data_IF_357501658244
#
_entry.id   IF_357501658244
#
_cell.length_a   1.000
_cell.length_b   1.000
_cell.length_c   1.000
_cell.angle_alpha   90.00
_cell.angle_beta   90.00
_cell.angle_gamma   90.00
#
_symmetry.space_group_name_H-M   'P 1'
#
loop_
_entity.id
_entity.type
_entity.pdbx_description
1 polymer ?
2 non-polymer ?
#
# COMPACT_ATOMS: atom_id res chain seq x y z
N UNK A 6 -28.95 -10.65 -6.91
CA UNK A 6 -27.94 -10.43 -5.84
C UNK A 6 -26.96 -9.35 -6.28
N UNK A 7 -26.76 -8.32 -5.45
CA UNK A 7 -25.80 -7.24 -5.74
C UNK A 7 -24.39 -7.84 -5.66
N UNK A 8 -23.51 -7.48 -6.59
CA UNK A 8 -22.08 -7.87 -6.54
C UNK A 8 -21.15 -6.93 -5.70
N UNK A 9 -21.18 -7.07 -4.34
CA UNK A 9 -20.45 -6.17 -3.41
C UNK A 9 -19.04 -6.74 -3.18
N UNK A 10 -18.01 -5.94 -3.43
CA UNK A 10 -16.60 -6.33 -3.20
C UNK A 10 -15.96 -5.26 -2.30
N UNK A 11 -14.93 -5.61 -1.56
CA UNK A 11 -14.19 -4.56 -0.81
C UNK A 11 -12.77 -4.52 -1.44
N UNK A 12 -12.13 -3.33 -1.47
CA UNK A 12 -10.75 -3.11 -1.96
C UNK A 12 -9.98 -2.28 -0.92
N UNK A 13 -8.79 -2.76 -0.54
CA UNK A 13 -7.91 -2.09 0.46
C UNK A 13 -7.52 -0.73 -0.13
N UNK A 14 -7.64 0.33 0.68
CA UNK A 14 -7.32 1.72 0.28
C UNK A 14 -5.94 2.12 0.82
N UNK A 15 -5.65 1.85 2.09
CA UNK A 15 -4.34 2.19 2.70
C UNK A 15 -4.24 1.57 4.11
N UNK A 16 -3.14 1.88 4.81
CA UNK A 16 -2.97 1.47 6.23
C UNK A 16 -3.72 2.47 7.10
N UNK A 17 -4.15 2.05 8.29
CA UNK A 17 -4.83 2.95 9.25
C UNK A 17 -3.77 3.44 10.26
N UNK A 18 -3.33 4.68 10.14
CA UNK A 18 -2.33 5.23 11.09
C UNK A 18 -2.58 6.73 11.30
N UNK A 19 -2.27 7.22 12.50
CA UNK A 19 -2.31 8.68 12.77
C UNK A 19 -1.29 9.39 11.88
N UNK A 20 -1.70 10.47 11.23
CA UNK A 20 -0.82 11.24 10.32
C UNK A 20 -0.30 12.50 11.03
N UNK A 21 1.01 12.54 11.31
CA UNK A 21 1.63 13.67 12.06
C UNK A 21 1.64 14.95 11.21
N UNK A 22 1.87 14.81 9.89
CA UNK A 22 2.05 15.96 8.95
C UNK A 22 0.69 16.36 8.36
N UNK A 23 -0.36 15.92 9.03
CA UNK A 23 -1.79 16.08 8.65
C UNK A 23 -2.24 17.55 8.70
N UNK A 24 -3.22 17.88 7.84
CA UNK A 24 -3.84 19.23 7.76
C UNK A 24 -4.93 19.33 8.83
N UNK A 25 -4.83 20.36 9.67
CA UNK A 25 -5.73 20.62 10.83
C UNK A 25 -6.94 21.42 10.33
N UNK A 26 -7.83 21.84 11.24
CA UNK A 26 -8.99 22.73 10.93
C UNK A 26 -9.93 22.01 9.95
N UNK A 27 -10.82 22.74 9.28
CA UNK A 27 -11.81 22.09 8.40
C UNK A 27 -11.87 22.73 7.02
N UNK A 28 -11.08 22.22 6.08
CA UNK A 28 -11.16 22.62 4.65
C UNK A 28 -12.04 21.62 3.89
N UNK A 29 -12.43 20.51 4.54
CA UNK A 29 -13.29 19.44 3.96
C UNK A 29 -12.76 19.01 2.59
N UNK A 80 -8.62 -10.07 3.99
CA UNK A 80 -7.17 -10.41 4.08
C UNK A 80 -6.37 -9.12 4.26
N UNK A 81 -5.76 -8.99 5.45
CA UNK A 81 -4.89 -7.85 5.86
C UNK A 81 -5.75 -6.79 6.55
N UNK A 82 -5.17 -6.14 7.57
CA UNK A 82 -5.81 -5.04 8.33
C UNK A 82 -5.73 -3.77 7.49
N UNK A 83 -6.65 -2.83 7.67
CA UNK A 83 -6.62 -1.55 6.94
C UNK A 83 -8.01 -0.96 6.71
N UNK A 84 -8.09 0.07 5.87
CA UNK A 84 -9.34 0.72 5.46
C UNK A 84 -9.64 0.21 4.05
N UNK A 85 -10.87 -0.28 3.80
CA UNK A 85 -11.26 -0.80 2.48
C UNK A 85 -12.40 0.08 1.93
N UNK A 86 -12.38 0.30 0.62
CA UNK A 86 -13.54 0.91 -0.08
C UNK A 86 -14.55 -0.22 -0.22
N UNK A 87 -15.85 0.08 -0.07
CA UNK A 87 -16.91 -0.94 -0.36
C UNK A 87 -17.55 -0.53 -1.69
N UNK A 88 -17.50 -1.44 -2.68
CA UNK A 88 -18.01 -1.13 -4.05
C UNK A 88 -18.82 -2.32 -4.53
N UNK A 89 -19.74 -2.07 -5.46
CA UNK A 89 -20.58 -3.12 -6.07
C UNK A 89 -20.42 -2.93 -7.59
N UNK A 90 -20.35 -4.02 -8.36
CA UNK A 90 -20.22 -3.93 -9.84
C UNK A 90 -21.51 -3.33 -10.42
N UNK A 91 -21.41 -2.44 -11.41
CA UNK A 91 -22.55 -1.85 -12.13
C UNK A 91 -22.46 -2.06 -13.63
N UNK A 92 -23.51 -1.65 -14.36
CA UNK A 92 -23.53 -1.80 -15.85
C UNK A 92 -22.45 -0.93 -16.49
N UNK A 93 -22.26 0.30 -15.96
CA UNK A 93 -21.18 1.21 -16.44
C UNK A 93 -19.84 0.81 -15.81
N UNK A 94 -19.84 0.54 -14.49
CA UNK A 94 -18.63 0.11 -13.76
C UNK A 94 -18.91 0.05 -12.28
N UNK A 95 -17.87 -0.11 -11.45
CA UNK A 95 -18.09 -0.16 -9.99
C UNK A 95 -18.47 1.24 -9.51
N UNK A 96 -19.19 1.31 -8.39
CA UNK A 96 -19.55 2.57 -7.71
C UNK A 96 -19.24 2.39 -6.22
N UNK A 97 -18.61 3.36 -5.57
CA UNK A 97 -18.26 3.22 -4.12
C UNK A 97 -19.41 3.67 -3.24
N UNK A 98 -19.93 2.75 -2.42
CA UNK A 98 -21.12 3.01 -1.57
C UNK A 98 -20.68 3.24 -0.11
N UNK A 99 -19.54 2.69 0.30
CA UNK A 99 -19.11 2.84 1.70
C UNK A 99 -17.64 2.58 1.89
N UNK A 100 -17.18 2.68 3.15
CA UNK A 100 -15.78 2.39 3.53
C UNK A 100 -15.83 1.45 4.73
N UNK A 101 -14.84 0.60 4.90
CA UNK A 101 -14.82 -0.31 6.05
C UNK A 101 -13.45 -0.38 6.68
N UNK A 102 -13.39 -0.81 7.94
CA UNK A 102 -12.13 -0.96 8.71
C UNK A 102 -11.85 -2.45 8.92
N UNK A 103 -10.67 -2.93 8.54
CA UNK A 103 -10.32 -4.35 8.82
C UNK A 103 -9.36 -4.39 10.03
N UNK A 104 -9.83 -5.01 11.11
CA UNK A 104 -9.04 -5.15 12.35
C UNK A 104 -9.32 -6.54 12.95
N UNK A 105 -8.25 -7.27 13.27
CA UNK A 105 -8.30 -8.61 13.94
C UNK A 105 -9.13 -9.60 13.11
N UNK A 106 -9.03 -9.55 11.77
CA UNK A 106 -9.69 -10.51 10.88
C UNK A 106 -11.19 -10.32 10.84
N UNK A 107 -11.68 -9.19 11.35
CA UNK A 107 -13.14 -8.83 11.35
C UNK A 107 -13.37 -7.51 10.60
N UNK A 108 -14.31 -7.49 9.64
CA UNK A 108 -14.60 -6.30 8.82
C UNK A 108 -15.75 -5.51 9.43
N UNK A 109 -15.52 -4.21 9.70
CA UNK A 109 -16.47 -3.29 10.38
C UNK A 109 -16.94 -2.29 9.33
N UNK A 110 -18.24 -2.06 9.22
CA UNK A 110 -18.79 -1.06 8.26
C UNK A 110 -20.16 -0.63 8.77
N UNK A 111 -20.75 0.37 8.12
CA UNK A 111 -22.11 0.89 8.40
C UNK A 111 -23.16 -0.09 7.87
N UNK A 112 -24.22 -0.31 8.63
CA UNK A 112 -25.28 -1.25 8.16
C UNK A 112 -25.85 -0.78 6.81
N UNK A 113 -26.09 0.53 6.68
CA UNK A 113 -26.72 1.12 5.49
C UNK A 113 -25.87 0.90 4.25
N UNK A 114 -24.53 0.87 4.39
CA UNK A 114 -23.67 0.66 3.20
C UNK A 114 -23.87 -0.77 2.67
N UNK A 115 -23.66 -1.77 3.54
CA UNK A 115 -23.70 -3.21 3.18
C UNK A 115 -25.16 -3.69 3.06
N UNK A 116 -26.02 -3.24 3.98
CA UNK A 116 -27.47 -3.60 4.01
C UNK A 116 -27.62 -5.11 4.30
N UNK A 117 -26.56 -5.74 4.82
CA UNK A 117 -26.52 -7.17 5.18
C UNK A 117 -26.02 -8.05 4.05
N UNK A 118 -25.78 -7.45 2.88
CA UNK A 118 -25.39 -8.23 1.68
C UNK A 118 -24.05 -8.91 1.93
N UNK A 119 -23.80 -10.01 1.24
CA UNK A 119 -22.52 -10.77 1.37
C UNK A 119 -21.43 -9.95 0.66
N UNK A 120 -20.21 -9.96 1.17
CA UNK A 120 -19.09 -9.18 0.59
C UNK A 120 -18.08 -10.14 -0.07
N UNK A 121 -17.57 -9.78 -1.25
CA UNK A 121 -16.53 -10.55 -1.95
C UNK A 121 -15.19 -9.85 -1.66
N UNK A 122 -14.26 -10.60 -1.05
CA UNK A 122 -12.87 -10.14 -0.81
C UNK A 122 -11.96 -11.18 -1.46
N UNK A 123 -11.10 -10.76 -2.40
CA UNK A 123 -10.20 -11.72 -3.10
C UNK A 123 -11.08 -12.76 -3.82
N UNK A 124 -10.77 -14.06 -3.63
CA UNK A 124 -11.57 -15.17 -4.17
C UNK A 124 -12.51 -15.76 -3.13
N UNK A 125 -12.50 -15.18 -1.93
CA UNK A 125 -13.31 -15.68 -0.79
C UNK A 125 -14.48 -14.72 -0.54
N UNK A 126 -15.62 -15.29 -0.18
CA UNK A 126 -16.83 -14.54 0.26
C UNK A 126 -16.70 -14.42 1.78
N UNK A 127 -16.71 -13.16 2.24
CA UNK A 127 -16.65 -12.75 3.67
C UNK A 127 -18.13 -12.53 4.10
N UNK A 128 -18.63 -13.09 5.22
CA UNK A 128 -20.10 -13.04 5.53
C UNK A 128 -20.42 -12.50 6.94
N UNK A 129 -21.57 -11.82 7.13
CA UNK A 129 -21.89 -11.12 8.39
C UNK A 129 -22.07 -11.96 9.66
N UNK A 130 -21.67 -11.42 10.81
CA UNK A 130 -21.69 -12.13 12.10
C UNK A 130 -22.64 -11.42 13.04
N UNK A 131 -22.58 -10.08 13.11
CA UNK A 131 -23.41 -9.28 14.03
C UNK A 131 -23.75 -7.94 13.38
N UNK A 132 -24.87 -7.31 13.76
CA UNK A 132 -25.22 -5.97 13.25
C UNK A 132 -26.15 -5.26 14.25
N UNK A 133 -26.24 -3.94 14.12
CA UNK A 133 -27.19 -3.09 14.89
C UNK A 133 -27.70 -2.03 13.90
N UNK A 134 -28.99 -2.07 13.55
CA UNK A 134 -29.63 -1.09 12.60
C UNK A 134 -29.78 0.29 13.25
N UNK A 135 -30.05 0.33 14.57
CA UNK A 135 -30.14 1.59 15.37
C UNK A 135 -28.79 2.32 15.43
N UNK A 136 -27.69 1.58 15.61
CA UNK A 136 -26.32 2.15 15.65
C UNK A 136 -25.72 2.25 14.24
N UNK A 137 -26.36 1.66 13.22
CA UNK A 137 -25.89 1.64 11.81
C UNK A 137 -24.52 0.96 11.74
N UNK A 138 -24.33 -0.16 12.43
CA UNK A 138 -23.03 -0.90 12.50
C UNK A 138 -23.22 -2.35 12.06
N UNK A 139 -22.31 -2.88 11.26
CA UNK A 139 -22.38 -4.30 10.83
C UNK A 139 -20.97 -4.88 10.90
N UNK A 140 -20.81 -6.08 11.45
CA UNK A 140 -19.49 -6.75 11.59
C UNK A 140 -19.51 -8.00 10.71
N UNK A 141 -18.45 -8.23 9.94
CA UNK A 141 -18.38 -9.40 9.02
C UNK A 141 -17.29 -10.36 9.51
N UNK A 142 -17.64 -11.65 9.60
CA UNK A 142 -16.67 -12.73 9.91
C UNK A 142 -16.34 -12.84 11.39
N UNK A 143 -16.67 -11.86 12.21
CA UNK A 143 -16.37 -11.90 13.66
C UNK A 143 -17.17 -10.89 14.46
N UNK A 144 -17.02 -10.89 15.79
CA UNK A 144 -17.68 -9.92 16.68
C UNK A 144 -17.08 -8.54 16.44
N UNK A 145 -17.76 -7.47 16.87
CA UNK A 145 -17.23 -6.07 16.76
C UNK A 145 -15.92 -5.99 17.53
N UNK A 146 -14.83 -5.54 16.88
CA UNK A 146 -13.48 -5.50 17.51
C UNK A 146 -13.09 -4.06 17.89
N UNK A 147 -13.88 -3.06 17.53
CA UNK A 147 -13.48 -1.64 17.76
C UNK A 147 -14.03 -1.20 19.12
N UNK A 148 -13.17 -1.19 20.15
CA UNK A 148 -13.56 -0.77 21.53
C UNK A 148 -12.98 0.60 21.87
N UNK A 149 -12.29 1.26 20.93
CA UNK A 149 -11.63 2.57 21.16
C UNK A 149 -12.65 3.66 21.46
N UNK A 150 -12.33 4.53 22.44
CA UNK A 150 -13.24 5.63 22.90
C UNK A 150 -12.52 6.98 22.78
N UNK A 151 -13.27 8.04 22.50
CA UNK A 151 -12.71 9.43 22.42
C UNK A 151 -12.48 10.00 23.83
N UNK A 152 -11.43 10.81 23.96
CA UNK A 152 -11.03 11.42 25.26
C UNK A 152 -12.16 12.37 25.66
N UNK A 153 -12.71 13.08 24.67
CA UNK A 153 -13.76 14.12 24.84
C UNK A 153 -13.12 15.52 24.70
N UNK A 154 -11.79 15.61 24.85
CA UNK A 154 -11.09 16.91 24.78
C UNK A 154 -10.06 16.97 23.67
N UNK A 155 -9.45 15.82 23.35
CA UNK A 155 -8.34 15.72 22.34
C UNK A 155 -8.87 15.88 20.91
N UNK A 156 -8.00 16.32 20.00
CA UNK A 156 -8.30 16.43 18.54
C UNK A 156 -8.24 15.03 17.89
N UNK A 157 -8.90 14.86 16.74
CA UNK A 157 -8.96 13.52 16.08
C UNK A 157 -8.61 13.69 14.60
N UNK A 158 -8.33 12.59 13.91
CA UNK A 158 -8.03 12.61 12.46
C UNK A 158 -9.02 11.67 11.77
N UNK A 159 -9.63 12.12 10.67
CA UNK A 159 -10.61 11.29 9.94
C UNK A 159 -9.83 10.73 8.72
N UNK A 160 -9.76 9.42 8.62
CA UNK A 160 -9.15 8.85 7.40
C UNK A 160 -10.21 8.75 6.30
N UNK A 161 -10.41 9.84 5.57
CA UNK A 161 -11.44 10.01 4.50
C UNK A 161 -11.11 9.11 3.28
N UNK A 162 -12.14 8.76 2.51
CA UNK A 162 -12.01 7.93 1.29
C UNK A 162 -13.04 8.39 0.24
N UNK A 163 -12.94 9.64 -0.19
CA UNK A 163 -13.94 10.12 -1.18
C UNK A 163 -14.03 9.09 -2.32
N UNK A 164 -15.22 8.73 -2.83
CA UNK A 164 -15.29 7.89 -4.02
C UNK A 164 -14.44 8.54 -5.15
N UNK A 165 -13.36 7.85 -5.54
CA UNK A 165 -12.53 8.28 -6.70
C UNK A 165 -11.46 9.27 -6.27
N UNK A 166 -11.13 9.27 -4.98
CA UNK A 166 -10.11 10.19 -4.44
C UNK A 166 -9.17 9.40 -3.52
N UNK A 167 -7.89 9.79 -3.50
CA UNK A 167 -6.86 9.17 -2.64
C UNK A 167 -7.33 9.30 -1.18
N UNK A 168 -7.08 8.29 -0.32
CA UNK A 168 -7.34 8.43 1.11
C UNK A 168 -6.46 9.55 1.69
N UNK A 169 -7.03 10.41 2.51
CA UNK A 169 -6.30 11.50 3.17
C UNK A 169 -6.71 11.53 4.63
N UNK A 170 -5.82 12.01 5.51
CA UNK A 170 -6.14 12.15 6.95
C UNK A 170 -6.37 13.63 7.17
N UNK A 171 -7.47 13.98 7.84
CA UNK A 171 -7.79 15.42 8.16
C UNK A 171 -7.91 15.55 9.67
N UNK A 172 -7.18 16.51 10.25
CA UNK A 172 -7.20 16.74 11.73
C UNK A 172 -8.28 17.76 12.06
N UNK A 173 -9.22 17.41 12.96
CA UNK A 173 -10.34 18.31 13.33
C UNK A 173 -10.77 18.02 14.79
N UNK A 174 -11.41 18.98 15.45
CA UNK A 174 -11.97 18.77 16.81
C UNK A 174 -13.48 18.52 16.68
N UNK A 175 -14.00 17.35 17.11
CA UNK A 175 -15.42 17.06 16.99
C UNK A 175 -16.25 17.98 17.90
N UNK A 176 -17.43 18.39 17.41
CA UNK A 176 -18.41 19.19 18.18
C UNK A 176 -19.02 18.34 19.27
N UNK A 177 -19.16 18.87 20.48
CA UNK A 177 -19.70 18.05 21.61
C UNK A 177 -21.15 18.49 21.89
N UNK A 178 -22.06 17.52 21.95
CA UNK A 178 -23.50 17.76 22.23
C UNK A 178 -23.96 16.72 23.28
N UNK A 179 -24.85 17.13 24.18
CA UNK A 179 -25.43 16.28 25.25
C UNK A 179 -26.49 15.36 24.62
N UNK A 180 -26.71 14.19 25.22
CA UNK A 180 -27.76 13.23 24.82
C UNK A 180 -28.28 12.55 26.08
N UNK A 181 -29.36 11.78 25.98
CA UNK A 181 -29.95 11.03 27.13
C UNK A 181 -29.02 9.89 27.53
N UNK A 182 -28.23 9.39 26.60
CA UNK A 182 -27.25 8.29 26.85
C UNK A 182 -25.83 8.84 27.12
N UNK A 183 -25.69 10.14 27.38
CA UNK A 183 -24.38 10.77 27.68
C UNK A 183 -23.82 11.58 26.51
N UNK A 184 -22.94 12.55 26.79
CA UNK A 184 -22.42 13.51 25.78
C UNK A 184 -21.84 12.72 24.60
N UNK A 185 -22.03 13.21 23.38
CA UNK A 185 -21.49 12.56 22.15
C UNK A 185 -20.76 13.59 21.26
N UNK A 186 -19.75 13.14 20.51
CA UNK A 186 -18.95 14.02 19.64
C UNK A 186 -19.45 13.91 18.20
N UNK A 187 -19.66 15.04 17.53
CA UNK A 187 -20.16 15.00 16.14
C UNK A 187 -19.05 15.45 15.19
N UNK A 188 -18.72 14.62 14.21
CA UNK A 188 -17.74 15.00 13.16
C UNK A 188 -18.53 15.12 11.87
N UNK A 189 -18.79 16.32 11.38
CA UNK A 189 -19.52 16.52 10.11
C UNK A 189 -18.68 17.39 9.17
N UNK A 190 -18.42 16.92 7.95
CA UNK A 190 -17.54 17.64 6.98
C UNK A 190 -18.14 17.49 5.60
N UNK A 191 -17.67 18.27 4.64
CA UNK A 191 -18.24 18.26 3.26
C UNK A 191 -17.60 17.10 2.47
N UNK A 192 -18.11 15.90 2.66
CA UNK A 192 -17.58 14.67 2.00
C UNK A 192 -18.77 13.94 1.34
N UNK A 193 -18.50 13.19 0.28
CA UNK A 193 -19.55 12.45 -0.45
C UNK A 193 -20.16 11.38 0.47
N UNK A 194 -21.30 10.79 0.07
CA UNK A 194 -21.98 9.71 0.81
C UNK A 194 -21.19 8.39 0.84
N UNK A 195 -20.43 8.14 -0.24
CA UNK A 195 -19.61 6.93 -0.42
C UNK A 195 -18.47 6.88 0.58
N UNK A 196 -18.24 7.99 1.28
CA UNK A 196 -17.17 8.16 2.30
C UNK A 196 -17.64 7.56 3.62
N UNK A 197 -18.92 7.16 3.68
CA UNK A 197 -19.52 6.61 4.93
C UNK A 197 -18.76 5.38 5.38
N UNK A 198 -18.46 5.30 6.69
CA UNK A 198 -17.72 4.17 7.29
C UNK A 198 -16.25 4.46 7.38
N UNK A 199 -15.82 5.62 6.86
CA UNK A 199 -14.41 6.07 6.98
C UNK A 199 -14.02 6.08 8.45
N UNK A 200 -12.91 5.43 8.87
CA UNK A 200 -12.50 5.40 10.27
C UNK A 200 -12.03 6.75 10.85
N UNK A 201 -12.45 7.03 12.09
CA UNK A 201 -12.03 8.22 12.87
C UNK A 201 -11.06 7.71 13.93
N UNK A 202 -9.83 8.22 13.93
CA UNK A 202 -8.76 7.69 14.82
C UNK A 202 -8.38 8.77 15.84
N UNK A 203 -7.93 8.32 17.02
CA UNK A 203 -7.36 9.20 18.08
C UNK A 203 -5.83 9.28 17.92
N UNK A 204 -5.16 9.95 18.87
CA UNK A 204 -3.67 10.17 18.90
C UNK A 204 -2.92 8.83 18.97
N UNK A 205 -3.46 7.85 19.69
CA UNK A 205 -2.86 6.49 19.79
C UNK A 205 -2.92 5.76 18.44
N UNK A 206 -3.82 6.21 17.55
CA UNK A 206 -4.01 5.55 16.24
C UNK A 206 -5.12 4.50 16.26
N UNK A 207 -5.80 4.34 17.40
CA UNK A 207 -6.97 3.42 17.52
C UNK A 207 -8.20 4.06 16.83
N UNK A 208 -9.15 3.24 16.36
CA UNK A 208 -10.36 3.75 15.66
C UNK A 208 -11.43 4.06 16.71
N UNK A 209 -11.79 5.35 16.86
CA UNK A 209 -12.76 5.82 17.89
C UNK A 209 -14.14 6.05 17.28
N UNK A 210 -14.27 6.01 15.95
CA UNK A 210 -15.59 6.12 15.33
C UNK A 210 -15.57 5.89 13.83
N UNK A 211 -16.75 5.72 13.22
CA UNK A 211 -16.88 5.58 11.75
C UNK A 211 -17.63 6.80 11.21
N UNK A 212 -17.11 7.44 10.16
CA UNK A 212 -17.73 8.67 9.59
C UNK A 212 -19.20 8.36 9.33
N UNK A 213 -20.10 8.98 10.11
CA UNK A 213 -21.55 8.78 9.99
C UNK A 213 -22.36 9.41 11.13
N UNK A 227 -21.56 11.06 15.76
CA UNK A 227 -21.60 9.57 15.84
C UNK A 227 -20.39 9.04 16.61
N UNK A 228 -19.58 9.90 17.25
CA UNK A 228 -18.34 9.51 17.97
C UNK A 228 -18.56 9.46 19.50
N UNK A 229 -18.77 8.25 20.04
CA UNK A 229 -19.05 8.07 21.48
C UNK A 229 -17.81 8.48 22.29
N UNK A 230 -17.99 9.27 23.35
CA UNK A 230 -16.85 9.72 24.17
C UNK A 230 -17.02 9.18 25.59
N UNK A 231 -15.95 8.60 26.15
CA UNK A 231 -15.97 8.04 27.52
C UNK A 231 -14.89 8.73 28.37
N UNK A 232 -15.26 9.18 29.57
CA UNK A 232 -14.32 9.89 30.49
C UNK A 232 -14.72 9.63 31.95
N UNK B 6 33.50 -20.48 -2.32
CA UNK B 6 32.55 -19.82 -3.28
C UNK B 6 31.27 -19.42 -2.55
N UNK B 7 30.56 -18.41 -3.09
CA UNK B 7 29.35 -17.85 -2.45
C UNK B 7 28.14 -18.52 -3.09
N UNK B 8 27.22 -19.01 -2.25
CA UNK B 8 25.95 -19.63 -2.72
C UNK B 8 24.87 -18.54 -2.83
N UNK B 9 24.73 -17.92 -4.01
CA UNK B 9 23.73 -16.85 -4.28
C UNK B 9 22.51 -17.56 -4.85
N UNK B 10 21.34 -17.36 -4.23
CA UNK B 10 20.07 -18.01 -4.65
C UNK B 10 19.03 -16.92 -4.90
N UNK B 11 17.97 -17.27 -5.65
CA UNK B 11 16.83 -16.36 -5.96
C UNK B 11 15.58 -16.79 -5.20
N UNK B 12 14.89 -15.85 -4.56
CA UNK B 12 13.60 -16.10 -3.87
C UNK B 12 12.54 -15.15 -4.41
N UNK B 13 11.43 -15.68 -4.94
CA UNK B 13 10.32 -14.83 -5.47
C UNK B 13 9.64 -14.14 -4.29
N UNK B 14 9.48 -12.83 -4.37
CA UNK B 14 8.85 -12.02 -3.29
C UNK B 14 7.39 -11.69 -3.64
N UNK B 15 7.10 -11.43 -4.93
CA UNK B 15 5.72 -11.09 -5.33
C UNK B 15 5.63 -10.98 -6.88
N UNK B 16 4.48 -10.48 -7.36
CA UNK B 16 4.28 -10.01 -8.75
C UNK B 16 4.74 -8.55 -8.80
N UNK B 17 4.93 -8.00 -10.02
CA UNK B 17 5.24 -6.55 -10.20
C UNK B 17 4.00 -5.86 -10.80
N UNK B 18 3.21 -5.19 -9.97
CA UNK B 18 1.98 -4.49 -10.43
C UNK B 18 1.92 -3.14 -9.71
N UNK B 19 1.32 -2.13 -10.38
CA UNK B 19 1.01 -0.84 -9.73
C UNK B 19 -0.14 -1.08 -8.74
N UNK B 20 -0.02 -0.57 -7.51
CA UNK B 20 -1.07 -0.74 -6.47
C UNK B 20 -1.58 0.63 -6.02
N UNK B 21 -2.90 0.85 -6.09
CA UNK B 21 -3.52 2.16 -5.70
C UNK B 21 -3.72 2.22 -4.17
N UNK B 22 -3.48 1.11 -3.48
CA UNK B 22 -3.53 1.07 -1.99
C UNK B 22 -2.19 1.52 -1.39
N UNK B 23 -1.21 1.79 -2.26
CA UNK B 23 0.18 2.16 -1.87
C UNK B 23 0.18 3.42 -1.01
N UNK B 24 1.10 3.47 -0.03
CA UNK B 24 1.32 4.64 0.87
C UNK B 24 1.99 5.73 0.03
N UNK B 25 1.59 6.99 0.23
CA UNK B 25 2.04 8.17 -0.58
C UNK B 25 3.24 8.81 0.14
N UNK B 26 3.95 9.73 -0.54
CA UNK B 26 5.10 10.51 0.01
C UNK B 26 6.20 9.56 0.51
N UNK B 27 6.56 9.62 1.80
CA UNK B 27 7.58 8.69 2.32
C UNK B 27 7.58 8.56 3.84
N UNK B 28 7.29 7.34 4.33
CA UNK B 28 7.39 7.00 5.77
C UNK B 28 8.52 5.98 5.96
N UNK B 29 9.07 5.46 4.85
CA UNK B 29 10.19 4.47 4.84
C UNK B 29 9.93 3.33 5.83
N UNK B 80 12.91 -17.98 -14.67
CA UNK B 80 11.60 -18.71 -14.68
C UNK B 80 10.59 -17.95 -13.81
N UNK B 81 9.45 -17.60 -14.41
CA UNK B 81 8.27 -16.89 -13.79
C UNK B 81 8.61 -15.41 -13.60
N UNK B 82 7.94 -14.52 -14.34
CA UNK B 82 8.16 -13.05 -14.25
C UNK B 82 7.78 -12.60 -12.83
N UNK B 83 8.47 -11.59 -12.29
CA UNK B 83 8.15 -11.05 -10.95
C UNK B 83 9.37 -10.45 -10.26
N UNK B 84 9.21 -10.02 -9.00
CA UNK B 84 10.31 -9.44 -8.19
C UNK B 84 10.87 -10.50 -7.25
N UNK B 85 12.19 -10.70 -7.25
CA UNK B 85 12.86 -11.72 -6.40
C UNK B 85 13.89 -11.05 -5.49
N UNK B 86 13.99 -11.55 -4.25
CA UNK B 86 15.07 -11.15 -3.32
C UNK B 86 16.33 -11.88 -3.77
N UNK B 87 17.50 -11.22 -3.67
CA UNK B 87 18.80 -11.84 -4.02
C UNK B 87 19.46 -12.32 -2.72
N UNK B 88 19.49 -13.63 -2.51
CA UNK B 88 20.00 -14.16 -1.23
C UNK B 88 21.24 -15.03 -1.47
N UNK B 89 22.24 -14.93 -0.58
CA UNK B 89 23.46 -15.79 -0.58
C UNK B 89 23.63 -16.35 0.84
N UNK B 90 23.88 -17.66 0.98
CA UNK B 90 23.99 -18.28 2.32
C UNK B 90 25.47 -18.36 2.68
N UNK B 91 25.86 -17.70 3.77
CA UNK B 91 27.21 -17.82 4.34
C UNK B 91 27.23 -19.02 5.27
N UNK B 92 28.40 -19.37 5.81
CA UNK B 92 28.46 -20.56 6.71
C UNK B 92 27.53 -20.30 7.91
N UNK B 93 27.55 -19.06 8.42
CA UNK B 93 26.72 -18.64 9.57
C UNK B 93 25.22 -18.76 9.23
N UNK B 94 24.77 -18.20 8.09
CA UNK B 94 23.33 -18.28 7.76
C UNK B 94 22.93 -17.46 6.55
N UNK B 95 21.61 -17.37 6.34
CA UNK B 95 20.91 -16.65 5.25
C UNK B 95 21.23 -15.15 5.36
N UNK B 96 21.20 -14.45 4.22
CA UNK B 96 21.40 -12.97 4.15
C UNK B 96 20.85 -12.45 2.82
N UNK B 97 20.26 -11.25 2.79
CA UNK B 97 19.76 -10.66 1.52
C UNK B 97 20.71 -9.54 1.09
N UNK B 98 21.34 -9.71 -0.08
CA UNK B 98 22.32 -8.72 -0.61
C UNK B 98 21.61 -7.73 -1.55
N UNK B 99 20.38 -8.02 -2.01
CA UNK B 99 19.68 -7.14 -2.96
C UNK B 99 18.37 -7.69 -3.48
N UNK B 100 17.80 -7.02 -4.47
CA UNK B 100 16.52 -7.42 -5.11
C UNK B 100 16.73 -7.43 -6.63
N UNK B 101 15.92 -8.21 -7.35
CA UNK B 101 16.06 -8.33 -8.81
C UNK B 101 14.71 -8.54 -9.45
N UNK B 102 14.61 -8.27 -10.75
CA UNK B 102 13.33 -8.34 -11.51
C UNK B 102 13.51 -9.39 -12.60
N UNK B 103 12.60 -10.32 -12.70
CA UNK B 103 12.60 -11.31 -13.81
C UNK B 103 11.55 -10.91 -14.87
N UNK B 104 11.99 -10.64 -16.11
CA UNK B 104 11.08 -10.22 -17.22
C UNK B 104 11.53 -10.83 -18.56
N UNK B 105 10.63 -11.58 -19.20
CA UNK B 105 10.85 -12.24 -20.53
C UNK B 105 11.99 -13.26 -20.48
N UNK B 106 12.10 -13.99 -19.37
CA UNK B 106 13.15 -15.02 -19.19
C UNK B 106 14.52 -14.42 -18.91
N UNK B 107 14.61 -13.14 -18.55
CA UNK B 107 15.89 -12.48 -18.21
C UNK B 107 15.81 -11.97 -16.78
N UNK B 108 16.85 -12.18 -15.97
CA UNK B 108 16.89 -11.64 -14.59
C UNK B 108 17.75 -10.38 -14.56
N UNK B 109 17.16 -9.30 -14.00
CA UNK B 109 17.76 -7.93 -13.97
C UNK B 109 18.05 -7.58 -12.52
N UNK B 110 19.25 -7.06 -12.25
CA UNK B 110 19.67 -6.68 -10.87
C UNK B 110 20.82 -5.68 -11.01
N UNK B 111 21.29 -5.15 -9.87
CA UNK B 111 22.44 -4.23 -9.80
C UNK B 111 23.75 -5.02 -9.78
N UNK B 112 24.80 -4.48 -10.41
CA UNK B 112 26.10 -5.22 -10.53
C UNK B 112 26.66 -5.47 -9.12
N UNK B 113 26.57 -4.47 -8.24
CA UNK B 113 27.14 -4.56 -6.89
C UNK B 113 26.46 -5.64 -6.03
N UNK B 114 25.22 -6.00 -6.35
CA UNK B 114 24.48 -7.03 -5.55
C UNK B 114 25.08 -8.42 -5.83
N UNK B 115 25.26 -8.76 -7.11
CA UNK B 115 25.76 -10.10 -7.54
C UNK B 115 27.29 -10.10 -7.69
N UNK B 116 27.85 -8.96 -8.11
CA UNK B 116 29.31 -8.82 -8.33
C UNK B 116 29.76 -9.90 -9.33
N UNK B 117 28.87 -10.29 -10.22
CA UNK B 117 29.12 -11.26 -11.30
C UNK B 117 28.86 -12.69 -10.85
N UNK B 118 28.59 -12.91 -9.56
CA UNK B 118 28.45 -14.29 -9.00
C UNK B 118 27.32 -15.01 -9.71
N UNK B 119 27.43 -16.32 -9.85
CA UNK B 119 26.40 -17.17 -10.52
C UNK B 119 25.14 -17.13 -9.62
N UNK B 120 23.96 -17.32 -10.22
CA UNK B 120 22.67 -17.32 -9.47
C UNK B 120 22.09 -18.74 -9.56
N UNK B 121 21.31 -19.15 -8.55
CA UNK B 121 20.66 -20.49 -8.58
C UNK B 121 19.16 -20.34 -8.28
N UNK B 122 18.33 -21.13 -8.98
CA UNK B 122 16.87 -21.29 -8.73
C UNK B 122 16.62 -22.51 -7.82
N UNK B 123 15.38 -22.98 -7.72
CA UNK B 123 15.10 -24.17 -6.86
C UNK B 123 15.97 -25.35 -7.34
N UNK B 124 15.98 -25.60 -8.66
CA UNK B 124 16.82 -26.65 -9.26
C UNK B 124 17.76 -26.08 -10.32
N UNK B 125 17.32 -25.01 -11.01
CA UNK B 125 18.06 -24.42 -12.17
C UNK B 125 19.20 -23.50 -11.70
N UNK B 126 20.14 -23.24 -12.61
CA UNK B 126 21.29 -22.31 -12.43
C UNK B 126 21.18 -21.18 -13.45
N UNK B 127 21.45 -19.94 -13.03
CA UNK B 127 21.33 -18.74 -13.92
C UNK B 127 22.74 -18.32 -14.39
N UNK B 128 22.93 -18.23 -15.72
CA UNK B 128 24.24 -17.87 -16.31
C UNK B 128 24.26 -16.39 -16.69
N UNK B 129 25.32 -15.63 -16.33
CA UNK B 129 25.39 -14.21 -16.66
C UNK B 129 25.44 -14.02 -18.18
N UNK B 130 24.88 -12.91 -18.69
CA UNK B 130 24.91 -12.58 -20.15
C UNK B 130 25.62 -11.22 -20.34
N UNK B 131 25.15 -10.18 -19.69
CA UNK B 131 25.70 -8.83 -19.90
C UNK B 131 25.81 -8.15 -18.53
N UNK B 132 26.65 -7.12 -18.44
CA UNK B 132 26.69 -6.30 -17.22
C UNK B 132 27.29 -4.94 -17.55
N UNK B 133 27.04 -3.94 -16.70
CA UNK B 133 27.63 -2.57 -16.83
C UNK B 133 28.00 -2.09 -15.45
N UNK B 134 29.27 -2.18 -15.10
CA UNK B 134 29.74 -1.83 -13.72
C UNK B 134 29.54 -0.34 -13.46
N UNK B 135 29.76 0.49 -14.48
CA UNK B 135 29.61 1.96 -14.36
C UNK B 135 28.17 2.28 -13.97
N UNK B 136 27.20 1.68 -14.68
CA UNK B 136 25.76 1.97 -14.45
C UNK B 136 25.21 1.06 -13.34
N UNK B 137 26.05 0.18 -12.79
CA UNK B 137 25.67 -0.78 -11.72
C UNK B 137 24.53 -1.67 -12.24
N UNK B 138 24.66 -2.20 -13.45
CA UNK B 138 23.60 -3.06 -14.05
C UNK B 138 24.15 -4.44 -14.39
N UNK B 139 23.40 -5.50 -14.05
CA UNK B 139 23.77 -6.92 -14.33
C UNK B 139 22.56 -7.62 -14.95
N UNK B 140 22.75 -8.36 -16.04
CA UNK B 140 21.66 -9.15 -16.70
C UNK B 140 22.04 -10.64 -16.74
N UNK B 141 21.12 -11.54 -16.41
CA UNK B 141 21.37 -13.00 -16.45
C UNK B 141 20.41 -13.72 -17.40
N UNK B 142 20.90 -14.65 -18.21
CA UNK B 142 20.06 -15.47 -19.09
C UNK B 142 19.77 -14.79 -20.42
N UNK B 143 20.06 -13.50 -20.59
CA UNK B 143 19.76 -12.84 -21.89
C UNK B 143 19.94 -11.33 -21.83
N UNK B 144 19.78 -10.65 -22.97
CA UNK B 144 20.01 -9.19 -23.06
C UNK B 144 19.11 -8.46 -22.07
N UNK B 145 19.44 -7.21 -21.72
CA UNK B 145 18.58 -6.34 -20.86
C UNK B 145 17.25 -6.15 -21.58
N UNK B 146 16.11 -6.36 -20.87
CA UNK B 146 14.75 -6.30 -21.47
C UNK B 146 13.93 -5.12 -20.93
N UNK B 147 14.41 -4.39 -19.93
CA UNK B 147 13.62 -3.27 -19.33
C UNK B 147 13.82 -1.97 -20.15
N UNK B 148 13.00 -1.77 -21.18
CA UNK B 148 13.08 -0.56 -22.06
C UNK B 148 12.13 0.54 -21.57
N UNK B 149 11.32 0.31 -20.53
CA UNK B 149 10.43 1.36 -20.01
C UNK B 149 11.27 2.56 -19.52
N UNK B 150 10.85 3.79 -19.82
CA UNK B 150 11.58 5.02 -19.40
C UNK B 150 10.62 6.04 -18.79
N UNK B 151 11.03 6.70 -17.70
CA UNK B 151 10.25 7.77 -17.03
C UNK B 151 10.13 9.02 -17.93
N UNK B 152 8.96 9.70 -17.88
CA UNK B 152 8.72 10.94 -18.68
C UNK B 152 9.18 12.20 -17.92
N UNK B 153 9.38 12.10 -16.59
CA UNK B 153 9.82 13.23 -15.76
C UNK B 153 8.61 13.92 -15.11
N UNK B 154 7.38 13.62 -15.56
CA UNK B 154 6.19 14.32 -15.02
C UNK B 154 5.47 13.49 -13.97
N UNK B 155 5.11 12.26 -14.32
CA UNK B 155 4.26 11.39 -13.45
C UNK B 155 4.98 11.04 -12.13
N UNK B 156 4.19 10.65 -11.12
CA UNK B 156 4.65 9.99 -9.87
C UNK B 156 5.03 8.54 -10.17
N UNK B 157 5.82 7.93 -9.31
CA UNK B 157 6.26 6.53 -9.56
C UNK B 157 5.95 5.70 -8.32
N UNK B 158 6.00 4.38 -8.49
CA UNK B 158 5.90 3.49 -7.33
C UNK B 158 7.18 2.70 -7.19
N UNK B 159 7.73 2.65 -5.98
CA UNK B 159 8.89 1.77 -5.70
C UNK B 159 8.27 0.53 -5.10
N UNK B 160 8.45 -0.61 -5.71
CA UNK B 160 7.95 -1.85 -5.09
C UNK B 160 9.05 -2.28 -4.13
N UNK B 161 9.07 -1.70 -2.95
CA UNK B 161 10.18 -1.99 -2.01
C UNK B 161 10.07 -3.43 -1.53
N UNK B 162 11.21 -4.15 -1.53
CA UNK B 162 11.30 -5.53 -0.98
C UNK B 162 12.38 -5.51 0.12
N UNK B 163 12.10 -4.83 1.24
CA UNK B 163 13.08 -4.72 2.34
C UNK B 163 13.42 -6.12 2.86
N UNK B 164 14.70 -6.42 3.20
CA UNK B 164 15.08 -7.75 3.68
C UNK B 164 14.40 -8.07 5.01
N UNK B 165 13.86 -9.28 5.14
CA UNK B 165 13.13 -9.72 6.34
C UNK B 165 11.71 -9.16 6.39
N UNK B 166 11.31 -8.37 5.38
CA UNK B 166 9.97 -7.72 5.39
C UNK B 166 9.22 -8.01 4.09
N UNK B 167 7.88 -8.09 4.17
CA UNK B 167 6.99 -8.34 3.00
C UNK B 167 7.10 -7.16 2.02
N UNK B 168 6.95 -7.39 0.70
CA UNK B 168 7.01 -6.30 -0.27
C UNK B 168 5.90 -5.25 -0.01
N UNK B 169 6.29 -3.97 -0.05
CA UNK B 169 5.41 -2.81 0.13
C UNK B 169 5.56 -1.98 -1.14
N UNK B 170 4.46 -1.53 -1.76
CA UNK B 170 4.54 -0.56 -2.86
C UNK B 170 4.44 0.84 -2.26
N UNK B 171 5.35 1.75 -2.61
CA UNK B 171 5.35 3.13 -2.04
C UNK B 171 5.29 4.10 -3.22
N UNK B 172 4.37 5.06 -3.17
CA UNK B 172 4.21 6.05 -4.26
C UNK B 172 4.91 7.34 -3.86
N UNK B 173 5.68 7.93 -4.77
CA UNK B 173 6.45 9.17 -4.48
C UNK B 173 6.75 9.84 -5.81
N UNK B 174 7.13 11.12 -5.78
CA UNK B 174 7.59 11.85 -6.99
C UNK B 174 9.09 12.07 -6.86
N UNK B 175 9.94 11.52 -7.76
CA UNK B 175 11.38 11.68 -7.66
C UNK B 175 11.78 13.14 -7.84
N UNK B 176 12.88 13.54 -7.20
CA UNK B 176 13.50 14.86 -7.44
C UNK B 176 14.17 14.85 -8.79
N UNK B 177 14.31 16.00 -9.44
CA UNK B 177 14.96 16.10 -10.78
C UNK B 177 16.32 16.79 -10.64
N UNK B 178 17.36 16.20 -11.25
CA UNK B 178 18.74 16.76 -11.27
C UNK B 178 19.17 16.86 -12.74
N UNK B 179 19.82 17.97 -13.11
CA UNK B 179 20.48 18.16 -14.42
C UNK B 179 21.79 17.34 -14.44
N UNK B 180 22.20 16.88 -15.63
CA UNK B 180 23.44 16.08 -15.82
C UNK B 180 23.90 16.27 -17.26
N UNK B 181 25.19 16.03 -17.48
CA UNK B 181 25.85 16.24 -18.81
C UNK B 181 25.09 15.44 -19.86
N UNK B 182 24.60 14.25 -19.47
CA UNK B 182 23.83 13.35 -20.39
C UNK B 182 22.31 13.62 -20.29
N UNK B 183 21.88 14.74 -19.70
CA UNK B 183 20.46 15.05 -19.55
C UNK B 183 19.94 14.83 -18.14
N UNK B 184 18.85 15.52 -17.79
CA UNK B 184 18.25 15.48 -16.43
C UNK B 184 17.83 14.05 -16.07
N UNK B 185 17.99 13.66 -14.80
CA UNK B 185 17.62 12.31 -14.30
C UNK B 185 16.85 12.47 -12.98
N UNK B 186 15.91 11.57 -12.73
CA UNK B 186 15.11 11.55 -11.49
C UNK B 186 15.92 10.91 -10.37
N UNK B 187 15.66 11.32 -9.12
CA UNK B 187 16.33 10.67 -7.97
C UNK B 187 15.29 10.16 -6.97
N UNK B 188 15.41 8.90 -6.55
CA UNK B 188 14.51 8.27 -5.54
C UNK B 188 15.35 7.78 -4.37
N UNK B 189 15.36 8.50 -3.25
CA UNK B 189 16.17 8.12 -2.06
C UNK B 189 15.30 8.09 -0.80
N UNK B 190 15.16 6.92 -0.18
CA UNK B 190 14.28 6.75 1.02
C UNK B 190 15.06 6.02 2.10
N UNK B 191 14.51 5.95 3.32
CA UNK B 191 15.21 5.28 4.45
C UNK B 191 14.89 3.79 4.39
N UNK B 192 15.52 3.08 3.47
CA UNK B 192 15.31 1.62 3.31
C UNK B 192 16.65 0.93 3.54
N UNK B 193 16.61 -0.30 4.06
CA UNK B 193 17.84 -1.09 4.31
C UNK B 193 18.59 -1.34 2.99
N UNK B 194 19.92 -1.60 3.06
CA UNK B 194 20.79 -1.78 1.88
C UNK B 194 20.41 -3.02 1.05
N UNK B 195 19.86 -4.04 1.73
CA UNK B 195 19.32 -5.27 1.09
C UNK B 195 18.16 -4.97 0.14
N UNK B 196 17.64 -3.73 0.16
CA UNK B 196 16.50 -3.27 -0.66
C UNK B 196 17.01 -2.86 -2.04
N UNK B 197 18.34 -2.75 -2.19
CA UNK B 197 18.95 -2.28 -3.47
C UNK B 197 18.50 -3.18 -4.62
N UNK B 198 18.16 -2.57 -5.76
CA UNK B 198 17.72 -3.33 -6.95
C UNK B 198 16.20 -3.48 -6.97
N UNK B 199 15.52 -2.99 -5.93
CA UNK B 199 14.03 -3.04 -5.87
C UNK B 199 13.49 -2.28 -7.09
N UNK B 200 12.46 -2.82 -7.80
CA UNK B 200 11.97 -2.19 -9.02
C UNK B 200 11.23 -0.86 -8.76
N UNK B 201 11.37 0.09 -9.69
CA UNK B 201 10.61 1.36 -9.71
C UNK B 201 9.66 1.31 -10.90
N UNK B 202 8.35 1.39 -10.67
CA UNK B 202 7.36 1.15 -11.75
C UNK B 202 6.69 2.48 -12.12
N UNK B 203 6.28 2.58 -13.39
CA UNK B 203 5.44 3.69 -13.93
C UNK B 203 3.97 3.31 -13.70
N UNK B 204 3.04 4.22 -14.06
CA UNK B 204 1.58 4.04 -13.82
C UNK B 204 1.05 2.82 -14.58
N UNK B 205 1.65 2.51 -15.73
CA UNK B 205 1.27 1.32 -16.57
C UNK B 205 1.78 0.00 -15.96
N UNK B 206 2.62 0.08 -14.92
CA UNK B 206 3.18 -1.13 -14.26
C UNK B 206 4.51 -1.57 -14.89
N UNK B 207 5.01 -0.81 -15.88
CA UNK B 207 6.34 -1.02 -16.49
C UNK B 207 7.43 -0.56 -15.51
N UNK B 208 8.56 -1.26 -15.46
CA UNK B 208 9.68 -0.88 -14.55
C UNK B 208 10.60 0.09 -15.28
N UNK B 209 10.67 1.34 -14.78
CA UNK B 209 11.45 2.43 -15.42
C UNK B 209 12.76 2.60 -14.66
N UNK B 210 12.94 1.93 -13.53
CA UNK B 210 14.19 2.10 -12.76
C UNK B 210 14.41 1.03 -11.72
N UNK B 211 15.62 0.95 -11.17
CA UNK B 211 15.96 0.00 -10.10
C UNK B 211 16.48 0.75 -8.87
N UNK B 212 15.88 0.52 -7.69
CA UNK B 212 16.22 1.27 -6.46
C UNK B 212 17.74 1.28 -6.23
N UNK B 213 18.37 2.43 -6.47
CA UNK B 213 19.84 2.57 -6.41
C UNK B 213 20.27 4.05 -6.30
N UNK B 227 18.90 7.60 -9.84
CA UNK B 227 19.27 6.52 -10.77
C UNK B 227 18.08 6.23 -11.71
N UNK B 228 17.10 7.15 -11.81
CA UNK B 228 15.88 6.93 -12.63
C UNK B 228 15.98 7.77 -13.89
N UNK B 229 16.26 7.13 -15.01
CA UNK B 229 16.53 7.81 -16.29
C UNK B 229 15.24 8.34 -16.90
N UNK B 230 15.29 9.58 -17.42
CA UNK B 230 14.12 10.30 -17.99
C UNK B 230 14.23 10.40 -19.52
N UNK B 231 13.21 9.99 -20.27
CA UNK B 231 13.22 10.03 -21.75
C UNK B 231 11.89 10.66 -22.16
N UNK B 232 11.79 11.21 -23.38
CA UNK B 232 10.51 11.77 -23.92
C UNK B 232 10.50 11.82 -25.46
X LIG C 1 -26.83 6.40 9.93
X LIG C 1 -25.87 7.33 10.67
X LIG C 1 -26.19 7.07 12.16
X LIG C 1 -25.44 7.78 13.18
X LIG C 1 -25.68 7.53 14.56
X LIG C 1 -26.74 6.59 14.86
X LIG C 1 -27.55 5.93 13.89
X LIG C 1 -27.29 6.15 12.46
X LIG C 1 -27.05 6.39 16.29
X LIG C 1 -28.42 6.63 16.59
X LIG C 1 -28.94 6.58 17.91
X LIG C 1 -28.03 6.24 18.96
X LIG C 1 -28.56 6.12 20.24
X LIG C 1 -27.58 5.71 21.31
X LIG C 1 -27.93 4.23 21.70
X LIG C 1 -26.60 3.39 22.00
X LIG C 1 -27.03 1.95 22.48
X LIG C 1 -27.94 2.14 23.75
X LIG C 1 -29.20 2.99 23.50
X LIG C 1 -28.79 4.41 22.97
X LIG C 1 -26.66 5.98 18.70
X LIG C 1 -26.10 6.13 17.34
X LIG C 1 -24.60 5.74 17.04
X LIG C 1 -24.16 5.42 15.69
X LIG C 1 -22.77 4.95 15.46
X LIG C 1 -21.81 4.80 16.57
X LIG C 1 -22.26 5.02 17.92
X LIG C 1 -23.64 5.45 18.12
X LIG C 1 -20.44 4.32 16.15
X LIG C 1 -19.80 4.59 14.86
X LIG C 1 -18.52 3.90 14.91
X LIG C 1 -18.32 3.17 16.20
X LIG C 1 -19.57 3.43 16.97
X LIG D 1 25.99 2.37 -7.69
X LIG D 1 24.48 2.75 -7.88
X LIG D 1 24.59 3.55 -9.19
X LIG D 1 23.54 4.43 -9.62
X LIG D 1 23.60 5.20 -10.85
X LIG D 1 24.80 5.05 -11.50
X LIG D 1 25.87 4.16 -11.11
X LIG D 1 25.80 3.40 -9.89
X LIG D 1 25.07 5.71 -12.74
X LIG D 1 26.39 6.28 -12.87
X LIG D 1 26.65 6.86 -14.13
X LIG D 1 25.62 6.85 -15.18
X LIG D 1 25.83 7.34 -16.49
X LIG D 1 24.85 6.84 -17.54
X LIG D 1 25.48 6.54 -18.96
X LIG D 1 24.27 6.75 -19.97
X LIG D 1 24.68 6.31 -21.40
X LIG D 1 25.70 7.35 -21.93
X LIG D 1 26.87 7.49 -20.94
X LIG D 1 26.50 7.61 -19.40
X LIG D 1 24.38 6.27 -15.00
X LIG D 1 24.01 5.76 -13.73
X LIG D 1 22.71 5.01 -13.77
X LIG D 1 22.56 3.82 -13.01
X LIG D 1 21.33 2.99 -13.28
X LIG D 1 20.33 3.33 -14.29
X LIG D 1 20.58 4.48 -15.13
X LIG D 1 21.74 5.31 -14.88
X LIG D 1 19.17 2.36 -14.50
X LIG D 1 18.57 1.51 -13.46
X LIG D 1 17.55 0.66 -14.16
X LIG D 1 17.52 0.90 -15.66
X LIG D 1 18.58 1.98 -15.87
#
# INVERSE_FOLDING_TARGET
>A
GSHMLMADLELERAADVRWEEQAEISGSSPILSITISEDGSMSIKNEEEEQTLGGGGSGGGGAGVLWDVPSPPPVGKAELEDGAYRIKQKGILGYSQIGAGVYKEGTFHTMWHVTRGAVLMHKGKRIEPSWADVKKDLISYGGGWKLEGEWKEGEEVQVLALEPGKNPRAVQTKPGLFKTNTGTIGAVSLDFSPGTSGSPIVDKKGKVVGLYGNGVVTRSGAYVSAIANTEKSIEDNPEIEDDIFRK
>B
GSHMLMADLELERAADVRWEEQAEISGSSPILSITISEDGSMSIKNEEEEQTLGGGGSGGGGAGVLWDVPSPPPVGKAELEDGAYRIKQKGILGYSQIGAGVYKEGTFHTMWHVTRGAVLMHKGKRIEPSWADVKKDLISYGGGWKLEGEWKEGEEVQVLALEPGKNPRAVQTKPGLFKTNTGTIGAVSLDFSPGTSGSPIVDKKGKVVGLYGNGVVTRSGAYVSAIANTEKSIEDNPEIEDDIFRK
>C hetero
1 I16 N1 C2 C3 C8 C7 C6 C5 C4 C9 N22 C21 C12 N13 C14 C15 C20 C19 N18 C17 C16 N11 C10 C23 C28 C27 C26 C25 C24 C29 C33 C32 O31 C30
>D hetero
1 I16 N1 C2 C3 C8 C7 C6 C5 C4 C9 N22 C21 C12 N13 C14 C15 C20 C19 N18 C17 C16 N11 C10 C23 C28 C27 C26 C25 C24 C29 C33 C32 O31 C30
#
